data_IF_597257760654
#
_entry.id   IF_597257760654
#
_cell.length_a   1.000
_cell.length_b   1.000
_cell.length_c   1.000
_cell.angle_alpha   90.00
_cell.angle_beta   90.00
_cell.angle_gamma   90.00
#
_symmetry.space_group_name_H-M   'P 1'
#
loop_
_entity.id
_entity.type
_entity.pdbx_description
1 polymer ?
#
# COMPACT_ATOMS: atom_id res chain seq x y z
N UNK A 1 -19.04 19.68 -30.68
CA UNK A 1 -17.97 19.18 -31.51
C UNK A 1 -16.97 20.11 -31.57
N UNK A 2 -16.53 21.24 -31.89
CA UNK A 2 -15.75 21.83 -32.22
C UNK A 2 -14.76 21.63 -30.72
N UNK A 3 -15.32 22.13 -29.27
CA UNK A 3 -14.84 21.71 -28.42
C UNK A 3 -14.41 20.86 -27.82
N UNK A 4 -15.05 19.31 -27.86
CA UNK A 4 -14.77 18.05 -27.69
C UNK A 4 -13.43 17.79 -28.56
N UNK A 5 -13.02 18.03 -29.55
CA UNK A 5 -11.91 17.99 -30.20
C UNK A 5 -10.47 18.08 -29.73
N UNK A 6 -10.59 19.63 -29.30
CA UNK A 6 -10.11 20.47 -28.27
C UNK A 6 -9.08 19.61 -27.39
N UNK A 7 -10.29 18.76 -26.35
CA UNK A 7 -9.93 18.26 -25.06
C UNK A 7 -9.27 16.72 -25.54
N UNK A 8 -10.54 15.99 -26.46
CA UNK A 8 -9.53 15.06 -26.89
C UNK A 8 -7.86 15.36 -27.24
N UNK A 9 -7.68 15.87 -28.21
CA UNK A 9 -6.13 16.93 -28.27
C UNK A 9 -5.32 17.24 -27.16
N UNK A 10 -6.13 17.11 -25.84
CA UNK A 10 -5.42 17.60 -25.11
C UNK A 10 -5.20 16.34 -24.58
N UNK A 11 -5.54 15.21 -24.98
CA UNK A 11 -4.75 13.58 -24.13
C UNK A 11 -4.98 14.07 -22.27
N UNK A 12 -5.67 14.71 -22.27
CA UNK A 12 -5.67 14.74 -20.27
C UNK A 12 -4.70 15.05 -20.12
N UNK A 13 -3.58 15.79 -20.56
CA UNK A 13 -2.55 16.90 -19.86
C UNK A 13 -3.05 18.07 -19.72
N UNK A 14 -3.24 18.47 -18.56
CA UNK A 14 -3.55 20.04 -17.69
C UNK A 14 -2.84 20.86 -18.69
N UNK A 15 -3.59 22.17 -18.87
CA UNK A 15 -3.00 23.15 -20.03
C UNK A 15 -4.33 24.27 -20.22
N UNK A 16 -3.80 25.24 -20.14
CA UNK A 16 -4.89 26.70 -20.50
C UNK A 16 -5.68 26.34 -21.48
N UNK A 17 -5.05 25.68 -22.54
CA UNK A 17 -5.99 25.89 -23.91
C UNK A 17 -7.00 24.39 -23.18
N UNK A 18 -7.51 23.30 -22.46
CA UNK A 18 -7.71 22.42 -21.80
C UNK A 18 -8.89 23.01 -21.04
N UNK A 19 -8.47 23.78 -19.72
CA UNK A 19 -9.14 24.59 -19.45
C UNK A 19 -10.52 25.32 -20.06
N UNK A 20 -9.51 26.09 -20.57
CA UNK A 20 -10.80 27.23 -22.04
C UNK A 20 -12.12 26.36 -22.44
N UNK A 21 -11.00 25.03 -22.99
CA UNK A 21 -12.10 24.56 -23.77
C UNK A 21 -13.22 23.46 -23.23
N UNK A 22 -12.99 23.33 -21.93
CA UNK A 22 -14.49 22.69 -20.95
C UNK A 22 -15.07 24.03 -20.38
N UNK A 23 -14.21 25.14 -20.08
CA UNK A 23 -15.45 25.98 -19.65
C UNK A 23 -16.03 26.55 -20.57
N UNK A 24 -16.00 26.77 -21.60
CA UNK A 24 -16.46 27.18 -22.93
C UNK A 24 -17.41 26.14 -23.66
N UNK A 25 -17.48 24.77 -23.52
CA UNK A 25 -18.27 23.63 -23.68
C UNK A 25 -19.49 23.63 -22.62
N UNK A 26 -19.11 23.59 -21.45
CA UNK A 26 -20.14 23.88 -20.21
C UNK A 26 -21.36 23.96 -20.39
N UNK A 27 -21.58 25.18 -20.77
CA UNK A 27 -23.35 26.26 -21.08
C UNK A 27 -23.63 25.17 -22.10
N UNK A 28 -23.20 24.55 -23.33
CA UNK A 28 -23.81 23.80 -24.40
C UNK A 28 -24.29 22.70 -23.69
N UNK A 29 -24.09 22.02 -22.29
CA UNK A 29 -24.29 20.78 -22.13
C UNK A 29 -25.63 20.27 -21.29
N UNK A 30 -26.05 18.98 -21.28
CA UNK A 30 -26.93 18.80 -20.46
C UNK A 30 -26.96 18.63 -19.00
N UNK A 31 -27.52 18.58 -18.51
CA UNK A 31 -27.34 18.45 -16.77
C UNK A 31 -26.25 17.22 -16.61
N UNK A 32 -26.38 16.41 -16.88
CA UNK A 32 -25.33 14.89 -16.30
C UNK A 32 -23.81 15.37 -17.25
N UNK A 33 -24.20 15.69 -18.36
CA UNK A 33 -22.76 16.49 -19.68
C UNK A 33 -21.85 17.07 -18.52
N UNK A 34 -22.99 18.21 -18.38
CA UNK A 34 -22.47 19.42 -17.49
C UNK A 34 -21.74 19.03 -16.20
N UNK A 35 -22.63 17.79 -15.16
CA UNK A 35 -21.13 17.37 -14.56
C UNK A 35 -20.02 17.02 -14.17
N UNK A 36 -20.01 15.87 -15.90
CA UNK A 36 -18.58 15.03 -15.78
C UNK A 36 -17.70 16.72 -16.74
N UNK A 37 -18.35 17.50 -17.26
CA UNK A 37 -17.53 18.36 -17.50
C UNK A 37 -16.52 19.43 -17.23
N UNK A 38 -17.16 19.30 -15.89
CA UNK A 38 -17.01 20.67 -14.24
C UNK A 38 -15.51 18.94 -13.54
N UNK A 39 -15.86 18.02 -13.15
CA UNK A 39 -15.44 17.10 -12.90
C UNK A 39 -13.89 17.35 -13.51
N UNK A 40 -14.32 17.31 -14.94
CA UNK A 40 -12.92 17.05 -15.77
C UNK A 40 -12.16 18.59 -15.56
N UNK A 41 -13.03 19.64 -15.60
CA UNK A 41 -12.55 21.17 -15.40
C UNK A 41 -10.98 20.96 -14.04
N UNK A 42 -12.41 20.33 -12.97
CA UNK A 42 -11.53 20.23 -11.84
C UNK A 42 -10.09 19.37 -11.61
N UNK A 43 -10.78 18.08 -12.51
CA UNK A 43 -9.16 17.17 -12.04
C UNK A 43 -8.32 17.40 -13.53
N UNK A 44 -8.24 18.24 -14.13
CA UNK A 44 -6.93 19.31 -14.95
C UNK A 44 -6.65 20.21 -13.55
N UNK A 45 -7.45 20.93 -13.15
CA UNK A 45 -6.53 21.64 -12.10
C UNK A 45 -5.95 21.69 -10.87
N UNK A 46 -6.57 20.44 -10.49
CA UNK A 46 -6.19 19.70 -9.13
C UNK A 46 -4.95 18.99 -9.43
N UNK A 47 -4.86 18.53 -10.63
CA UNK A 47 -3.11 17.75 -11.15
C UNK A 47 -2.40 18.79 -11.72
N UNK A 48 -2.78 20.06 -11.45
CA UNK A 48 -1.50 21.17 -12.09
C UNK A 48 -1.02 21.28 -10.88
N UNK A 49 0.64 21.82 -10.73
CA UNK A 49 1.45 22.21 -9.91
C UNK A 49 1.19 23.39 -9.98
N UNK A 50 1.21 24.35 -8.41
CA UNK A 50 1.29 25.70 -7.79
C UNK A 50 2.08 26.37 -8.83
N UNK A 51 3.44 26.10 -9.51
CA UNK A 51 3.98 26.34 -10.12
C UNK A 51 3.18 26.86 -11.66
N UNK A 52 2.68 25.30 -12.37
CA UNK A 52 2.52 25.26 -13.42
C UNK A 52 0.79 26.27 -13.64
N UNK A 53 0.19 26.38 -12.19
CA UNK A 53 -0.74 27.11 -12.29
C UNK A 53 -0.63 28.74 -12.03
N UNK A 54 0.50 29.15 -11.35
CA UNK A 54 1.21 30.57 -11.62
C UNK A 54 1.83 31.26 -13.22
N UNK A 55 2.00 30.45 -14.04
CA UNK A 55 2.58 30.44 -15.15
C UNK A 55 1.57 30.57 -16.13
N UNK A 56 -0.18 30.73 -15.65
CA UNK A 56 -0.79 30.77 -16.66
C UNK A 56 -1.38 32.39 -17.15
N UNK A 57 -1.20 32.89 -18.41
CA UNK A 57 -1.39 33.73 -18.87
C UNK A 57 -2.73 34.09 -18.71
N UNK A 58 -3.74 34.45 -18.29
CA UNK A 58 -5.14 34.83 -18.62
C UNK A 58 -5.40 36.02 -18.81
N UNK A 59 -6.71 36.31 -19.70
CA UNK A 59 -7.11 37.81 -20.22
C UNK A 59 -8.03 38.16 -19.04
N UNK A 60 -8.20 39.43 -19.43
CA UNK A 60 -8.83 40.18 -17.86
C UNK A 60 -10.21 40.06 -17.58
N UNK A 61 -10.87 39.44 -18.90
CA UNK A 61 -11.81 38.89 -19.08
C UNK A 61 -12.27 37.87 -18.70
N UNK A 62 -11.54 36.77 -18.74
CA UNK A 62 -11.54 35.31 -18.07
C UNK A 62 -11.77 34.97 -16.69
N UNK A 63 -13.17 36.10 -16.00
CA UNK A 63 -13.47 35.98 -14.58
C UNK A 63 -13.87 34.36 -14.49
N UNK A 64 -14.65 33.74 -14.98
CA UNK A 64 -14.75 32.16 -15.34
C UNK A 64 -13.38 31.38 -14.82
N UNK A 65 -12.84 32.04 -15.23
CA UNK A 65 -10.97 31.04 -15.12
C UNK A 65 -10.38 31.60 -14.20
N UNK A 66 -10.55 32.53 -13.81
CA UNK A 66 -10.03 33.20 -12.65
C UNK A 66 -10.33 32.90 -11.53
N UNK A 67 -12.19 32.54 -11.42
CA UNK A 67 -12.38 31.95 -10.29
C UNK A 67 -11.91 30.40 -10.13
N UNK A 68 -11.89 29.50 -11.11
CA UNK A 68 -11.11 28.59 -11.36
C UNK A 68 -10.12 28.30 -10.31
N UNK A 69 -9.13 29.11 -11.11
CA UNK A 69 -7.67 29.16 -10.40
C UNK A 69 -7.40 29.29 -9.15
N UNK A 70 -8.30 30.60 -8.41
CA UNK A 70 -8.60 30.90 -7.29
C UNK A 70 -9.01 29.54 -6.19
N UNK A 71 -9.92 28.73 -6.43
CA UNK A 71 -10.82 27.21 -6.13
C UNK A 71 -9.52 26.21 -6.28
N UNK A 72 -8.61 26.22 -6.95
CA UNK A 72 -7.51 25.38 -6.98
C UNK A 72 -6.52 26.24 -6.23
N UNK A 73 -6.38 27.56 -5.88
CA UNK A 73 -5.29 27.91 -4.71
C UNK A 73 -6.19 27.34 -3.28
N UNK A 74 -7.12 27.49 -3.17
CA UNK A 74 -7.86 27.31 -1.86
C UNK A 74 -8.14 26.02 -1.60
N UNK A 75 -7.68 24.93 -2.76
CA UNK A 75 -7.83 23.64 -2.32
C UNK A 75 -6.10 23.14 -1.73
N UNK A 76 -4.98 23.89 -2.81
CA UNK A 76 -3.45 23.67 -2.41
C UNK A 76 -3.54 23.91 -1.04
N UNK A 77 -3.97 25.08 -0.11
CA UNK A 77 -3.54 25.87 0.47
C UNK A 77 -4.44 24.86 2.05
N UNK A 78 -5.42 24.77 1.54
CA UNK A 78 -6.52 24.29 2.92
C UNK A 78 -6.55 22.26 2.97
N UNK A 79 -6.25 21.42 1.92
CA UNK A 79 -6.36 20.31 1.80
C UNK A 79 -5.96 19.22 3.02
N UNK A 80 -4.91 19.71 4.01
CA UNK A 80 -4.98 19.45 4.89
C UNK A 80 -5.66 19.33 6.17
N UNK A 81 -6.93 20.48 5.95
CA UNK A 81 -7.57 21.09 7.19
C UNK A 81 -9.14 20.72 6.29
N UNK A 82 -10.23 19.88 6.84
CA UNK A 82 -11.14 19.96 6.23
C UNK A 82 -12.09 21.12 6.71
N UNK A 83 -12.17 22.01 7.68
CA UNK A 83 -12.98 22.59 8.26
C UNK A 83 -12.11 24.38 7.56
N UNK A 84 -11.37 24.28 7.27
CA UNK A 84 -10.69 25.86 6.51
C UNK A 84 -11.33 25.57 5.22
N UNK A 85 -10.97 24.14 4.84
CA UNK A 85 -11.62 23.48 3.17
C UNK A 85 -13.02 24.36 3.07
N UNK A 86 -13.81 23.46 4.01
CA UNK A 86 -15.48 24.01 3.78
C UNK A 86 -16.07 25.15 3.96
N UNK A 87 -15.07 25.96 4.60
CA UNK A 87 -14.74 27.66 4.56
C UNK A 87 -14.71 28.32 3.41
N UNK A 88 -13.06 27.61 3.31
CA UNK A 88 -12.86 28.26 1.82
C UNK A 88 -13.38 28.15 0.93
N UNK A 89 -14.23 26.94 0.44
CA UNK A 89 -15.01 26.85 -0.57
C UNK A 89 -16.09 27.26 -0.88
N UNK A 90 -16.86 27.32 0.77
CA UNK A 90 -17.97 28.47 0.72
C UNK A 90 -17.66 29.78 0.67
N UNK A 91 -16.57 30.58 1.15
CA UNK A 91 -16.14 31.82 0.72
C UNK A 91 -16.11 32.29 -0.86
N UNK A 92 -15.16 31.28 -1.13
CA UNK A 92 -15.24 31.21 -2.67
C UNK A 92 -16.47 31.14 -3.48
N UNK A 93 -17.57 30.12 -3.40
CA UNK A 93 -18.94 30.25 -4.08
C UNK A 93 -19.37 31.77 -3.84
N UNK A 94 -19.05 32.24 -2.56
CA UNK A 94 -19.45 33.99 -2.50
C UNK A 94 -19.23 34.73 -3.47
N UNK A 95 -18.23 34.48 -3.48
CA UNK A 95 -17.16 35.57 -4.27
C UNK A 95 -16.94 35.59 -6.09
N UNK A 96 -17.76 34.09 -6.39
CA UNK A 96 -17.59 33.62 -7.83
C UNK A 96 -19.00 32.76 -7.93
N UNK A 97 -20.32 33.67 -8.02
CA UNK A 97 -21.35 32.89 -7.82
C UNK A 97 -22.15 32.49 -9.29
N UNK A 98 -21.48 33.37 -10.34
CA UNK A 98 -21.64 32.93 -12.08
C UNK A 98 -20.76 31.76 -12.13
N UNK A 99 -19.76 31.27 -11.51
CA UNK A 99 -19.05 29.74 -11.99
C UNK A 99 -19.60 28.93 -12.13
N UNK A 100 -19.80 28.18 -13.13
CA UNK A 100 -20.24 26.81 -12.76
C UNK A 100 -19.86 26.03 -11.93
N UNK A 101 -18.91 25.94 -11.47
CA UNK A 101 -18.70 25.15 -10.38
C UNK A 101 -18.97 25.70 -8.81
N UNK A 102 -19.51 26.64 -9.31
CA UNK A 102 -20.27 27.57 -7.72
C UNK A 102 -21.50 27.38 -7.68
N UNK A 103 -22.21 26.81 -8.76
CA UNK A 103 -23.49 26.36 -8.87
C UNK A 103 -23.94 25.00 -8.94
N UNK A 104 -22.64 24.22 -9.22
CA UNK A 104 -22.48 22.41 -9.54
C UNK A 104 -21.12 22.27 -8.82
N UNK A 105 -20.97 22.01 -7.56
CA UNK A 105 -19.82 21.65 -7.38
C UNK A 105 -19.04 20.74 -7.92
N UNK A 106 -17.68 20.42 -8.03
CA UNK A 106 -17.09 19.20 -8.43
C UNK A 106 -17.50 18.36 -7.40
N UNK A 107 -17.85 16.60 -8.07
CA UNK A 107 -17.55 15.92 -7.01
C UNK A 107 -17.19 15.40 -6.23
N UNK A 108 -15.50 15.46 -6.15
CA UNK A 108 -14.42 15.47 -5.28
C UNK A 108 -14.72 16.67 -4.09
N UNK A 109 -15.20 17.65 -4.46
CA UNK A 109 -15.63 18.70 -3.48
C UNK A 109 -16.59 18.54 -2.55
N UNK A 110 -17.96 17.99 -3.44
CA UNK A 110 -18.83 17.66 -2.62
C UNK A 110 -18.69 16.73 -1.47
N UNK A 111 -18.11 15.33 -1.79
CA UNK A 111 -17.44 14.66 -0.68
C UNK A 111 -16.57 15.42 0.52
N UNK A 112 -16.13 16.27 0.27
CA UNK A 112 -15.01 17.30 1.42
C UNK A 112 -16.36 18.02 2.22
N UNK A 113 -17.14 18.46 1.37
CA UNK A 113 -17.94 19.19 2.54
C UNK A 113 -19.31 18.52 2.64
N UNK A 114 -19.44 17.26 2.23
CA UNK A 114 -20.09 15.70 3.19
C UNK A 114 -19.08 15.30 3.77
N UNK A 115 -18.09 15.70 4.36
CA UNK A 115 -16.88 14.67 4.87
C UNK A 115 -17.61 15.38 6.50
N UNK A 116 -17.40 14.23 7.27
CA UNK A 116 -17.85 14.03 9.32
C UNK A 116 -16.61 13.29 9.18
N UNK A 117 -15.54 13.93 9.94
CA UNK A 117 -14.46 13.50 10.31
C UNK A 117 -15.08 12.17 11.10
N UNK A 118 -14.59 11.16 10.90
CA UNK A 118 -14.79 9.49 11.52
C UNK A 118 -14.52 9.83 13.50
N UNK A 119 -15.71 9.69 13.66
CA UNK A 119 -16.09 9.75 15.43
C UNK A 119 -15.21 8.16 15.58
N UNK A 120 -13.64 8.98 16.75
CA UNK A 120 -13.10 7.60 17.48
C UNK A 120 -13.14 7.40 18.85
N UNK A 121 -14.69 7.90 19.31
CA UNK A 121 -15.41 7.52 20.91
C UNK A 121 -15.52 6.43 20.97
N UNK A 122 -16.46 5.29 20.21
CA UNK A 122 -16.49 3.87 20.51
C UNK A 122 -16.12 3.49 19.39
N UNK A 123 -14.91 3.04 20.00
CA UNK A 123 -14.31 2.02 19.02
C UNK A 123 -14.53 0.03 19.33
N UNK A 124 -15.04 -0.49 18.48
CA UNK A 124 -14.84 -2.19 18.27
C UNK A 124 -13.72 -2.35 17.54
N UNK A 125 -12.99 -3.17 18.70
CA UNK A 125 -11.85 -3.83 18.52
C UNK A 125 -11.65 -5.21 18.40
N UNK A 126 -11.57 -6.21 17.20
CA UNK A 126 -12.23 -7.53 16.53
C UNK A 126 -10.53 -8.36 16.32
N UNK A 127 -10.28 -8.60 17.07
CA UNK A 127 -9.17 -9.69 17.35
C UNK A 127 -9.03 -10.71 18.05
N UNK A 128 -8.68 -12.21 17.05
CA UNK A 128 -8.34 -13.10 17.89
C UNK A 128 -7.67 -13.64 19.22
N UNK A 129 -8.63 -14.07 20.36
CA UNK A 129 -7.75 -13.59 21.22
C UNK A 129 -7.43 -15.05 22.26
N UNK A 130 -8.10 -16.49 21.53
CA UNK A 130 -7.69 -17.39 21.41
C UNK A 130 -7.31 -18.02 20.53
N UNK A 131 -6.93 -19.51 20.68
CA UNK A 131 -6.03 -20.50 19.40
C UNK A 131 -4.22 -19.77 19.29
N UNK A 132 -4.01 -20.51 18.45
CA UNK A 132 -2.85 -20.19 17.83
C UNK A 132 -2.88 -18.47 17.49
N UNK A 133 -3.74 -17.95 17.19
CA UNK A 133 -3.39 -16.17 16.56
C UNK A 133 -3.77 -15.44 18.03
N UNK A 134 -3.85 -15.89 18.90
CA UNK A 134 -3.64 -15.33 20.57
C UNK A 134 -2.76 -14.21 20.76
N UNK A 135 -1.26 -14.60 20.82
CA UNK A 135 -0.30 -14.11 20.85
C UNK A 135 -0.55 -12.67 20.03
N UNK A 136 -0.82 -12.87 18.59
CA UNK A 136 -0.69 -11.45 17.64
C UNK A 136 -1.60 -10.84 18.17
N UNK A 137 -3.07 -11.31 18.54
CA UNK A 137 -4.22 -10.24 18.86
C UNK A 137 -3.94 -9.77 20.06
N UNK A 138 -3.20 -10.28 21.23
CA UNK A 138 -2.98 -9.37 22.55
C UNK A 138 -2.12 -8.79 22.29
N UNK A 139 -0.90 -8.78 21.52
CA UNK A 139 0.02 -7.54 20.87
C UNK A 139 0.06 -6.51 20.14
N UNK A 140 -1.12 -6.91 19.13
CA UNK A 140 -2.05 -5.60 18.26
C UNK A 140 -2.74 -5.04 19.58
N UNK A 141 -3.60 -5.59 20.81
CA UNK A 141 -4.51 -5.31 21.44
C UNK A 141 -3.36 -4.12 22.23
N UNK A 142 -2.42 -4.56 22.84
CA UNK A 142 -1.45 -3.84 23.65
C UNK A 142 -0.92 -2.87 22.89
N UNK A 143 -0.52 -2.96 22.10
CA UNK A 143 0.23 -1.37 21.08
C UNK A 143 -1.53 -0.33 20.70
N UNK A 144 -2.39 -0.78 20.37
CA UNK A 144 -3.50 -0.17 20.21
C UNK A 144 -4.13 1.05 21.27
N UNK A 145 -3.88 0.32 22.32
CA UNK A 145 -4.24 0.38 23.78
C UNK A 145 -2.82 1.92 24.25
N UNK A 146 -2.04 1.65 24.02
CA UNK A 146 -0.89 1.95 24.31
C UNK A 146 -1.08 3.82 23.21
N UNK A 147 -0.97 2.94 22.19
CA UNK A 147 -0.74 4.53 21.46
C UNK A 147 -2.45 5.30 21.88
N UNK A 148 -3.89 4.34 22.24
CA UNK A 148 -5.09 5.29 22.90
C UNK A 148 -4.35 5.97 23.74
N UNK A 149 -3.80 5.80 24.62
CA UNK A 149 -3.70 6.40 25.95
C UNK A 149 -2.89 7.55 26.01
N UNK A 150 -1.19 7.39 24.86
CA UNK A 150 -0.41 7.98 25.18
C UNK A 150 -0.29 8.80 23.50
N UNK A 151 -0.54 8.40 22.60
CA UNK A 151 -0.74 8.85 21.86
C UNK A 151 -0.03 8.49 20.64
N UNK A 152 0.56 8.54 19.83
CA UNK A 152 2.03 8.00 18.86
C UNK A 152 3.13 9.71 18.93
N UNK A 153 4.04 9.68 19.32
CA UNK A 153 5.39 10.27 19.09
C UNK A 153 5.80 9.59 17.63
N UNK A 154 6.23 10.40 17.03
CA UNK A 154 7.19 9.89 15.90
C UNK A 154 8.13 9.04 16.95
N UNK A 155 8.79 8.29 16.88
CA UNK A 155 9.92 7.42 17.23
C UNK A 155 11.06 7.98 16.79
N UNK A 156 11.73 8.98 17.39
CA UNK A 156 12.85 9.27 16.83
C UNK A 156 13.87 8.41 17.11
N UNK A 157 14.70 8.17 15.94
CA UNK A 157 15.65 7.10 16.00
C UNK A 157 16.81 7.22 17.00
N UNK A 158 16.37 6.53 18.44
CA UNK A 158 17.56 6.82 19.10
C UNK A 158 18.65 6.11 19.06
N UNK A 159 19.57 6.89 19.06
CA UNK A 159 20.76 6.82 18.47
C UNK A 159 21.67 5.97 19.53
N UNK A 160 21.67 4.62 19.52
CA UNK A 160 22.38 3.79 20.65
C UNK A 160 23.80 4.18 20.60
N UNK A 161 24.23 4.62 22.06
CA UNK A 161 25.76 4.05 21.91
C UNK A 161 26.15 2.98 22.05
N UNK A 162 27.70 2.49 21.60
CA UNK A 162 28.08 1.58 21.36
C UNK A 162 28.72 0.78 22.36
N UNK A 163 28.78 -0.57 22.21
CA UNK A 163 29.24 -1.16 23.78
C UNK A 163 30.55 -1.48 23.24
N UNK A 164 31.27 -2.07 24.57
CA UNK A 164 32.36 -2.37 24.75
C UNK A 164 32.59 -4.11 24.25
N UNK A 165 34.09 -4.35 23.79
CA UNK A 165 34.41 -5.80 23.57
C UNK A 165 34.76 -6.80 24.85
N UNK A 166 34.49 -7.96 24.04
CA UNK A 166 34.73 -9.53 24.91
C UNK A 166 33.69 -10.05 25.89
N UNK A 167 33.59 -11.32 26.25
CA UNK A 167 34.14 -12.87 26.28
C UNK A 167 33.03 -13.87 25.94
N UNK A 168 33.84 -14.91 25.23
CA UNK A 168 33.80 -16.38 25.14
C UNK A 168 32.36 -17.30 25.41
N UNK A 169 32.76 -18.68 24.80
CA UNK A 169 32.50 -19.54 23.98
C UNK A 169 31.77 -20.48 25.06
N UNK A 170 30.94 -21.40 24.40
CA UNK A 170 30.60 -23.53 24.19
C UNK A 170 28.79 -23.85 24.98
N UNK A 171 27.98 -24.70 25.07
CA UNK A 171 27.82 -25.11 23.40
C UNK A 171 26.25 -26.12 23.89
N UNK A 172 25.01 -25.66 22.98
CA UNK A 172 24.10 -26.89 22.34
C UNK A 172 22.68 -26.50 23.55
N UNK A 173 21.66 -27.05 22.98
CA UNK A 173 21.14 -27.88 21.46
C UNK A 173 19.62 -26.94 20.75
N UNK A 174 19.13 -26.87 19.59
CA UNK A 174 18.83 -26.81 18.85
C UNK A 174 17.27 -26.26 18.92
N UNK A 175 16.56 -25.11 18.97
CA UNK A 175 14.88 -25.13 18.67
C UNK A 175 14.40 -24.32 17.66
N UNK A 176 13.81 -24.10 16.58
CA UNK A 176 13.07 -23.12 15.57
C UNK A 176 11.55 -23.03 15.56
N UNK A 177 11.67 -21.39 15.59
CA UNK A 177 10.47 -20.71 15.65
C UNK A 177 9.84 -20.35 14.41
N UNK A 178 8.62 -20.87 14.21
CA UNK A 178 7.82 -20.20 12.60
C UNK A 178 7.79 -19.04 12.54
N UNK A 179 7.70 -18.11 11.06
CA UNK A 179 7.35 -16.50 10.53
C UNK A 179 5.92 -17.28 10.67
N UNK A 180 5.41 -16.52 11.27
CA UNK A 180 3.26 -16.23 10.87
C UNK A 180 3.61 -14.89 11.09
N UNK A 181 3.17 -13.94 9.89
CA UNK A 181 2.80 -12.56 9.68
C UNK A 181 1.46 -12.90 10.27
N UNK A 182 0.75 -12.06 11.01
CA UNK A 182 -0.63 -12.15 11.35
C UNK A 182 -1.80 -12.23 10.36
N UNK A 183 -1.51 -11.41 9.15
CA UNK A 183 -2.01 -11.57 7.41
C UNK A 183 -2.54 -13.08 7.59
N UNK A 184 -1.66 -14.08 7.66
CA UNK A 184 -1.70 -15.11 7.33
C UNK A 184 -2.74 -16.34 8.11
N UNK A 185 -3.16 -16.09 9.26
CA UNK A 185 -3.53 -17.57 9.84
C UNK A 185 -4.96 -18.56 9.24
N UNK A 186 -4.55 -19.28 8.33
CA UNK A 186 -5.08 -20.11 8.27
C UNK A 186 -4.89 -21.62 9.36
N UNK A 187 -6.28 -22.08 9.47
CA UNK A 187 -6.17 -23.02 11.05
C UNK A 187 -5.30 -24.15 10.81
N UNK A 188 -4.35 -24.33 9.76
CA UNK A 188 -3.89 -25.96 9.30
C UNK A 188 -2.29 -26.14 9.45
N UNK A 189 -1.88 -24.82 10.45
CA UNK A 189 0.18 -25.00 10.29
C UNK A 189 0.45 -24.68 12.06
N UNK A 190 -0.24 -25.25 12.55
CA UNK A 190 0.74 -24.83 14.37
C UNK A 190 0.56 -26.26 14.77
N UNK A 191 0.75 -26.69 14.78
CA UNK A 191 1.28 -27.29 16.69
C UNK A 191 2.45 -27.61 16.73
N UNK A 192 3.16 -26.99 17.99
CA UNK A 192 4.18 -26.99 18.69
C UNK A 192 4.14 -25.40 19.37
N UNK A 193 3.60 -25.47 20.84
CA UNK A 193 4.44 -24.62 22.51
C UNK A 193 5.11 -23.55 22.22
N UNK A 194 5.44 -22.89 23.53
CA UNK A 194 5.39 -21.44 23.73
C UNK A 194 6.91 -21.03 23.99
N UNK A 195 7.01 -19.30 23.74
CA UNK A 195 8.39 -18.69 23.48
C UNK A 195 9.02 -18.15 24.69
N UNK A 196 9.77 -17.69 25.08
CA UNK A 196 11.06 -17.08 25.83
C UNK A 196 11.97 -16.60 24.89
N UNK A 197 12.56 -15.15 25.02
CA UNK A 197 12.90 -13.95 24.58
C UNK A 197 14.54 -14.16 24.18
N UNK A 198 14.66 -13.32 22.64
CA UNK A 198 15.75 -13.19 21.84
C UNK A 198 16.08 -11.34 22.12
N UNK A 199 17.29 -11.28 21.73
CA UNK A 199 18.03 -9.87 21.32
C UNK A 199 17.65 -9.07 20.29
N UNK A 200 17.86 -8.06 20.40
CA UNK A 200 17.34 -7.37 18.77
C UNK A 200 18.72 -7.05 17.36
N UNK A 201 18.11 -7.14 16.60
CA UNK A 201 18.54 -7.13 15.34
C UNK A 201 19.19 -5.49 14.99
N UNK A 202 20.45 -5.36 14.44
CA UNK A 202 21.23 -4.05 13.87
C UNK A 202 20.73 -4.00 12.61
N UNK A 203 20.24 -2.25 12.46
CA UNK A 203 19.71 -1.77 11.21
C UNK A 203 20.67 -0.90 10.78
N UNK A 204 20.53 -1.11 9.45
CA UNK A 204 20.92 0.06 8.24
C UNK A 204 20.09 1.28 8.33
N UNK A 205 20.63 2.44 7.74
CA UNK A 205 19.91 3.94 8.09
C UNK A 205 19.02 3.73 6.70
N UNK A 206 17.61 3.82 7.17
CA UNK A 206 16.80 4.28 6.15
C UNK A 206 16.25 5.94 6.37
N UNK A 207 15.78 6.51 5.01
CA UNK A 207 15.43 7.84 5.18
C UNK A 207 14.08 8.33 5.47
N UNK A 208 14.50 9.13 6.25
CA UNK A 208 13.49 9.67 7.33
C UNK A 208 12.17 10.35 6.72
N UNK A 209 10.90 9.53 6.05
CA UNK A 209 10.04 10.23 6.14
C UNK A 209 9.34 10.42 8.05
N UNK A 210 8.81 12.13 7.29
CA UNK A 210 7.89 12.42 8.95
C UNK A 210 6.64 11.88 9.09
N UNK A 211 6.51 10.97 9.96
CA UNK A 211 5.33 10.13 10.68
C UNK A 211 4.91 11.65 10.82
N UNK A 212 3.19 11.47 10.73
CA UNK A 212 2.26 12.35 11.14
C UNK A 212 1.86 11.78 12.77
N UNK A 213 2.51 12.85 13.77
CA UNK A 213 2.44 12.72 15.16
C UNK A 213 0.42 12.12 15.36
N UNK A 214 -0.35 11.16 15.83
CA UNK A 214 -1.38 11.40 16.10
C UNK A 214 -1.97 11.69 17.85
N UNK A 215 -2.27 12.65 18.68
CA UNK A 215 -3.02 12.68 19.69
C UNK A 215 -3.35 11.76 20.21
N UNK A 216 -3.19 11.47 21.13
CA UNK A 216 -3.56 10.53 22.64
C UNK A 216 -5.24 11.07 22.21
N UNK A 217 -6.24 9.69 22.60
CA UNK A 217 -7.79 10.04 23.28
C UNK A 217 -7.89 9.14 24.27
N UNK A 218 -7.57 8.97 25.43
CA UNK A 218 -7.12 8.39 26.40
C UNK A 218 -8.93 7.94 26.42
N UNK A 219 -9.96 9.06 26.40
CA UNK A 219 -11.73 9.09 26.15
C UNK A 219 -12.29 8.20 25.53
N UNK A 220 -11.69 7.83 24.71
CA UNK A 220 -12.30 6.78 23.72
C UNK A 220 -12.47 5.66 24.24
N UNK A 221 -13.55 5.03 24.23
CA UNK A 221 -14.30 3.68 24.47
C UNK A 221 -13.98 2.60 23.86
N UNK A 222 -13.06 1.96 24.49
CA UNK A 222 -12.48 0.77 24.01
C UNK A 222 -13.38 -0.84 23.88
N UNK A 223 -13.80 -1.31 23.21
CA UNK A 223 -14.64 -2.19 23.55
C UNK A 223 -14.25 -3.89 22.78
N UNK A 224 -13.52 -4.88 23.44
CA UNK A 224 -13.12 -5.66 22.61
C UNK A 224 -13.88 -6.80 22.03
N UNK A 225 -14.18 -7.21 21.10
CA UNK A 225 -14.24 -8.55 20.36
C UNK A 225 -13.69 -9.59 20.09
N UNK A 226 -13.87 -11.11 20.37
CA UNK A 226 -13.13 -12.03 20.29
C UNK A 226 -13.47 -12.92 18.72
N UNK A 227 -12.94 -12.61 18.09
CA UNK A 227 -13.29 -13.73 16.40
C UNK A 227 -12.83 -14.43 16.75
N UNK A 228 -12.21 -15.25 17.97
CA UNK A 228 -11.85 -16.68 17.62
C UNK A 228 -13.10 -17.27 18.85
N UNK A 229 -14.16 -16.72 19.33
CA UNK A 229 -15.12 -17.29 20.17
C UNK A 229 -16.14 -17.20 19.40
N UNK A 230 -16.66 -16.49 18.39
CA UNK A 230 -18.04 -16.28 17.81
C UNK A 230 -18.37 -16.24 16.30
N UNK A 231 -19.00 -16.38 15.57
CA UNK A 231 -19.21 -15.97 13.84
C UNK A 231 -19.29 -14.44 13.86
N UNK A 232 -18.40 -14.31 13.00
CA UNK A 232 -18.03 -12.66 12.79
C UNK A 232 -19.05 -12.23 12.57
N UNK A 233 -20.58 -12.58 11.76
CA UNK A 233 -21.38 -11.97 11.65
C UNK A 233 -22.28 -11.39 12.97
N UNK A 234 -22.31 -12.85 14.30
CA UNK A 234 -22.60 -12.33 15.29
C UNK A 234 -22.03 -11.02 16.26
N UNK A 235 -20.60 -10.88 15.76
CA UNK A 235 -19.80 -10.28 16.47
C UNK A 235 -20.35 -8.28 16.25
N UNK A 236 -20.92 -8.65 14.61
CA UNK A 236 -20.79 -7.30 13.67
C UNK A 236 -21.99 -6.59 14.37
N UNK A 237 -23.30 -7.87 14.21
CA UNK A 237 -24.38 -6.99 14.74
C UNK A 237 -24.40 -6.93 16.45
N UNK A 238 -23.56 -6.76 17.55
CA UNK A 238 -23.20 -6.83 18.74
C UNK A 238 -22.64 -5.52 18.28
N UNK A 239 -21.72 -5.40 17.58
CA UNK A 239 -21.21 -4.48 17.73
C UNK A 239 -21.53 -3.10 17.22
N UNK A 240 -22.58 -3.55 16.36
CA UNK A 240 -23.92 -2.28 15.78
C UNK A 240 -24.90 -1.85 16.96
N UNK A 241 -24.98 -3.08 17.66
CA UNK A 241 -25.87 -2.89 18.62
C UNK A 241 -25.56 -1.97 19.93
N UNK A 242 -24.29 -1.93 19.63
CA UNK A 242 -23.18 -1.38 21.12
C UNK A 242 -23.20 -0.10 20.74
N UNK A 243 -23.50 0.48 19.44
CA UNK A 243 -23.34 2.05 18.86
C UNK A 243 -22.05 2.29 18.82
N UNK A 244 -20.94 1.27 18.27
CA UNK A 244 -19.71 1.17 18.03
C UNK A 244 -19.25 2.31 16.59
N UNK A 245 -18.59 3.36 16.95
CA UNK A 245 -18.49 4.34 15.32
C UNK A 245 -17.55 3.90 14.38
N UNK A 246 -16.52 3.14 14.80
CA UNK A 246 -15.92 2.50 14.03
C UNK A 246 -15.39 1.10 14.69
N UNK A 247 -14.78 0.26 13.49
CA UNK A 247 -14.25 -1.45 13.80
C UNK A 247 -12.88 -1.29 13.13
N UNK A 248 -12.05 -1.69 14.27
CA UNK A 248 -11.04 -2.07 14.06
C UNK A 248 -10.18 -3.80 14.13
N UNK A 249 -10.04 -4.28 12.60
CA UNK A 249 -10.34 -5.39 12.65
C UNK A 249 -11.23 -6.12 11.64
N UNK A 250 -11.64 -7.34 11.52
CA UNK A 250 -10.70 -8.49 11.82
C UNK A 250 -9.42 -9.01 11.06
N UNK A 251 -8.43 -9.54 12.13
CA UNK A 251 -7.16 -9.69 11.73
C UNK A 251 -7.43 -11.27 10.67
N UNK A 252 -7.84 -11.97 11.17
CA UNK A 252 -7.67 -13.52 10.04
C UNK A 252 -8.16 -12.75 8.71
N UNK A 253 -7.65 -13.65 7.93
CA UNK A 253 -7.61 -13.35 6.37
C UNK A 253 -9.53 -14.16 6.24
N UNK A 254 -9.56 -15.19 6.86
CA UNK A 254 -10.75 -16.01 6.87
C UNK A 254 -11.61 -15.29 7.60
N UNK A 255 -11.73 -14.01 8.29
CA UNK A 255 -12.53 -13.40 8.98
C UNK A 255 -12.62 -12.17 7.77
N UNK A 256 -11.60 -11.80 7.08
CA UNK A 256 -12.24 -10.56 6.24
C UNK A 256 -12.58 -10.93 5.35
N UNK A 257 -12.54 -12.21 4.81
CA UNK A 257 -13.44 -12.54 3.51
C UNK A 257 -15.08 -12.40 3.76
N UNK A 258 -15.32 -12.76 5.49
CA UNK A 258 -16.57 -13.23 5.67
C UNK A 258 -16.95 -11.89 5.74
N UNK A 259 -16.40 -10.48 6.49
CA UNK A 259 -16.86 -9.39 6.51
C UNK A 259 -17.28 -9.09 5.03
N UNK A 260 -16.79 -8.96 4.36
CA UNK A 260 -16.96 -8.99 2.85
C UNK A 260 -17.65 -9.54 1.95
N UNK A 261 -18.95 -10.46 2.91
CA UNK A 261 -20.05 -11.39 2.37
C UNK A 261 -21.01 -10.62 3.28
N UNK A 262 -21.07 -9.92 4.75
CA UNK A 262 -21.26 -9.77 5.38
C UNK A 262 -22.53 -8.73 5.11
N UNK A 263 -21.98 -7.52 4.24
CA UNK A 263 -22.25 -6.22 3.74
C UNK A 263 -22.91 -5.31 4.86
N UNK A 264 -21.99 -5.65 5.82
CA UNK A 264 -21.95 -4.26 7.45
C UNK A 264 -22.31 -2.86 6.58
N UNK A 265 -23.19 -2.02 7.43
CA UNK A 265 -23.38 -0.82 7.26
C UNK A 265 -22.14 -0.20 8.30
N UNK A 266 -21.23 -0.54 8.85
CA UNK A 266 -20.30 -0.37 10.27
C UNK A 266 -19.16 0.79 8.88
N UNK A 267 -18.71 1.41 9.50
CA UNK A 267 -17.29 1.90 9.04
C UNK A 267 -15.71 0.92 9.91
N UNK A 268 -15.49 0.14 8.59
CA UNK A 268 -14.28 -0.93 9.30
C UNK A 268 -12.54 -0.89 8.88
N UNK A 269 -11.68 -1.04 9.33
CA UNK A 269 -10.79 -1.32 9.27
C UNK A 269 -9.71 -2.46 9.62
N UNK A 270 -10.51 -3.24 8.47
CA UNK A 270 -9.93 -4.42 8.55
C UNK A 270 -8.26 -4.58 8.89
N UNK A 271 -7.55 -5.60 9.58
CA UNK A 271 -6.33 -5.52 9.81
C UNK A 271 -5.28 -6.13 9.25
N UNK A 272 -6.13 -6.68 8.12
CA UNK A 272 -5.64 -7.67 6.65
C UNK A 272 -6.57 -7.21 5.19
N UNK A 273 -5.85 -8.08 4.63
CA UNK A 273 -6.47 -7.99 3.29
C UNK A 273 -7.01 -9.10 2.83
N UNK A 274 -8.70 -9.54 1.82
CA UNK A 274 -8.50 -10.53 1.33
C UNK A 274 -7.62 -10.88 -0.13
N UNK A 275 -7.06 -12.15 -0.72
CA UNK A 275 -6.91 -12.07 -1.98
C UNK A 275 -7.48 -11.60 -3.16
N UNK A 276 -8.51 -11.13 -2.87
CA UNK A 276 -9.37 -10.30 -4.35
C UNK A 276 -9.51 -8.88 -3.72
N UNK A 277 -9.34 -7.83 -3.95
CA UNK A 277 -9.34 -6.44 -2.71
C UNK A 277 -11.13 -5.88 -3.59
N UNK A 278 -11.62 -5.41 -2.93
CA UNK A 278 -13.07 -5.26 -3.27
C UNK A 278 -13.24 -3.55 -3.14
N UNK A 279 -13.15 -2.90 -3.75
CA UNK A 279 -13.36 -1.09 -3.08
C UNK A 279 -14.36 -1.54 -2.83
N UNK A 280 -14.76 -0.94 -1.37
CA UNK A 280 -15.99 -0.45 -0.61
C UNK A 280 -15.95 0.78 0.06
N UNK A 281 -17.19 1.78 0.51
CA UNK A 281 -16.87 2.71 0.87
C UNK A 281 -16.39 3.08 2.24
N UNK A 282 -17.22 1.38 3.05
CA UNK A 282 -17.02 1.52 4.24
C UNK A 282 -16.02 0.82 4.86
N UNK A 283 -15.06 0.16 3.57
CA UNK A 283 -14.13 -0.82 4.35
C UNK A 283 -12.24 -0.44 3.68
N UNK A 284 -11.68 -0.07 4.73
CA UNK A 284 -10.31 0.44 4.83
C UNK A 284 -9.43 -0.98 5.09
N UNK A 285 -8.59 -1.43 4.29
CA UNK A 285 -7.56 -2.74 4.97
C UNK A 285 -6.38 -1.89 5.25
N UNK A 286 -5.94 -2.13 6.43
CA UNK A 286 -4.62 -1.89 7.15
C UNK A 286 -3.59 -3.28 7.00
N UNK A 287 -3.11 -4.06 6.04
CA UNK A 287 -2.18 -5.15 6.08
C UNK A 287 -0.75 -4.60 6.15
N UNK A 288 -0.13 -5.51 6.80
CA UNK A 288 1.33 -5.78 6.47
C UNK A 288 1.44 -6.80 5.65
N UNK A 289 1.36 -6.33 4.19
CA UNK A 289 1.39 -7.06 2.82
C UNK A 289 2.54 -7.30 2.65
N UNK A 290 3.58 -8.70 2.99
CA UNK A 290 4.66 -8.74 1.95
C UNK A 290 4.99 -8.21 0.21
N UNK A 291 3.43 -8.00 -0.53
CA UNK A 291 3.25 -7.73 -1.68
C UNK A 291 3.75 -5.96 -1.93
N UNK A 292 3.45 -5.58 -0.53
CA UNK A 292 3.21 -3.74 -0.53
C UNK A 292 5.09 -3.91 -0.25
N UNK A 293 5.37 -4.61 1.06
CA UNK A 293 6.96 -4.61 0.98
C UNK A 293 7.83 -4.83 -0.02
N UNK A 294 7.43 -5.37 -1.00
CA UNK A 294 8.15 -5.99 -2.27
C UNK A 294 7.75 -4.93 -3.15
N UNK A 295 7.25 -4.11 -3.28
CA UNK A 295 6.85 -3.06 -3.97
C UNK A 295 7.66 -2.16 -3.72
N UNK A 296 7.32 -1.18 -2.26
CA UNK A 296 8.88 -0.59 -1.73
C UNK A 296 10.27 -0.79 -1.83
N UNK A 297 10.60 -2.65 -1.86
CA UNK A 297 11.96 -2.92 -1.91
C UNK A 297 12.46 -3.10 -4.02
N UNK A 298 11.44 -2.38 -4.39
CA UNK A 298 11.85 -2.60 -6.13
C UNK A 298 12.11 -1.21 -6.54
N UNK A 299 11.38 -0.09 -5.61
CA UNK A 299 11.47 1.02 -5.22
C UNK A 299 12.79 1.48 -5.11
N UNK A 300 12.84 1.01 -3.86
CA UNK A 300 14.37 1.23 -3.06
C UNK A 300 15.60 0.97 -3.94
N UNK A 301 15.61 -0.08 -4.39
CA UNK A 301 16.48 -0.97 -5.44
C UNK A 301 16.84 -0.39 -6.64
N UNK A 302 15.79 0.01 -7.26
CA UNK A 302 15.71 0.85 -8.33
C UNK A 302 16.43 2.84 -8.41
N UNK A 303 15.78 3.18 -7.05
CA UNK A 303 16.65 4.33 -6.83
C UNK A 303 18.31 4.28 -6.41
N UNK A 304 18.30 3.32 -5.84
CA UNK A 304 20.05 3.04 -5.88
C UNK A 304 20.79 2.38 -6.94
N UNK A 305 20.31 2.66 -8.25
CA UNK A 305 20.66 2.01 -9.63
C UNK A 305 20.75 1.34 -10.04
N UNK A 306 20.13 -0.09 -9.21
CA UNK A 306 20.42 -1.54 -9.69
C UNK A 306 19.21 -1.56 -11.40
N UNK A 307 19.94 -2.64 -11.86
CA UNK A 307 18.80 -2.74 -13.13
C UNK A 307 18.62 -4.15 -13.49
N UNK A 308 19.26 -4.78 -12.80
CA UNK A 308 19.33 -6.60 -13.58
C UNK A 308 18.73 -7.36 -11.68
N UNK A 309 17.58 -7.77 -11.17
CA UNK A 309 17.73 -8.03 -9.77
C UNK A 309 16.90 -9.23 -10.48
N UNK A 310 17.12 -9.97 -8.75
CA UNK A 310 16.99 -11.45 -8.63
C UNK A 310 15.91 -11.35 -7.47
N UNK A 311 14.85 -12.07 -7.35
CA UNK A 311 14.08 -12.33 -6.82
C UNK A 311 14.36 -13.79 -5.73
N UNK A 312 14.96 -13.84 -4.54
CA UNK A 312 14.82 -15.52 -4.05
C UNK A 312 13.66 -15.39 -3.23
N UNK A 313 12.61 -16.35 -3.39
CA UNK A 313 11.57 -16.43 -2.62
C UNK A 313 11.33 -18.07 -2.09
N UNK A 314 10.17 -18.58 -1.23
CA UNK A 314 10.07 -19.68 -0.72
C UNK A 314 9.12 -20.14 -1.81
N UNK A 315 9.30 -22.27 -1.82
CA UNK A 315 8.54 -22.56 -3.02
C UNK A 315 7.16 -22.69 -2.51
N UNK A 316 6.20 -21.17 -2.12
CA UNK A 316 4.64 -21.35 -1.76
C UNK A 316 4.40 -20.24 -3.13
N UNK A 317 2.77 -20.06 -2.70
CA UNK A 317 1.96 -19.05 -3.18
C UNK A 317 2.43 -17.55 -2.84
N UNK A 318 3.08 -17.35 -1.47
CA UNK A 318 3.02 -16.21 -0.92
C UNK A 318 3.94 -15.90 -2.10
N UNK A 319 5.33 -16.80 -1.80
CA UNK A 319 6.31 -16.03 -2.69
C UNK A 319 6.38 -16.01 -4.12
N UNK A 320 5.07 -16.50 -4.95
CA UNK A 320 4.67 -16.41 -6.02
C UNK A 320 3.67 -14.94 -5.76
N UNK A 321 2.98 -14.71 -5.10
CA UNK A 321 2.58 -12.98 -5.16
C UNK A 321 3.56 -12.12 -5.02
N UNK A 322 4.63 -12.11 -3.83
CA UNK A 322 5.35 -11.18 -3.88
C UNK A 322 6.11 -10.96 -4.82
N UNK A 323 6.97 -12.22 -5.62
CA UNK A 323 7.61 -12.30 -7.03
C UNK A 323 6.88 -11.22 -8.03
N UNK A 324 5.49 -11.72 -8.14
CA UNK A 324 4.95 -11.01 -8.83
C UNK A 324 4.35 -9.13 -8.72
N UNK A 325 4.49 -9.61 -7.78
CA UNK A 325 4.00 -7.60 -6.82
C UNK A 325 5.60 -6.93 -7.11
N UNK A 326 6.82 -7.21 -6.60
CA UNK A 326 7.67 -6.39 -6.98
C UNK A 326 8.18 -6.28 -8.56
N UNK A 327 7.90 -7.60 -9.41
CA UNK A 327 8.09 -7.93 -11.03
C UNK A 327 6.98 -6.73 -11.23
N UNK A 328 5.90 -6.38 -11.29
CA UNK A 328 5.03 -5.46 -11.50
C UNK A 328 5.40 -4.15 -11.33
N UNK A 329 5.98 -3.88 -10.33
CA UNK A 329 6.33 -2.29 -9.76
C UNK A 329 7.66 -2.08 -10.41
N UNK A 330 8.69 -2.92 -10.38
CA UNK A 330 9.64 -2.87 -11.14
C UNK A 330 9.51 -2.63 -12.76
N UNK A 331 8.61 -2.75 -13.25
CA UNK A 331 8.62 -3.20 -14.76
C UNK A 331 7.82 -1.69 -14.79
N UNK A 332 6.99 -1.00 -13.98
CA UNK A 332 6.54 0.34 -13.93
C UNK A 332 7.37 1.36 -13.78
N UNK A 333 8.46 1.63 -13.13
CA UNK A 333 9.55 2.11 -12.80
C UNK A 333 10.43 2.02 -13.97
N UNK A 334 10.13 1.50 -14.99
CA UNK A 334 10.58 1.28 -16.20
C UNK A 334 11.64 0.18 -16.53
N UNK A 335 11.91 -0.50 -15.53
CA UNK A 335 12.75 -1.70 -15.04
C UNK A 335 12.81 -2.53 -15.79
N UNK A 336 13.74 -3.53 -16.43
CA UNK A 336 13.90 -4.37 -17.33
C UNK A 336 13.51 -6.24 -16.98
N UNK A 337 13.90 -7.04 -17.29
CA UNK A 337 13.37 -8.50 -16.88
C UNK A 337 13.90 -8.65 -15.48
N UNK A 338 12.61 -9.40 -14.63
CA UNK A 338 13.01 -9.65 -12.99
C UNK A 338 13.37 -10.93 -13.32
N UNK A 339 14.44 -11.55 -12.93
CA UNK A 339 14.51 -12.52 -12.80
C UNK A 339 14.10 -13.79 -11.33
N UNK A 340 13.27 -14.37 -10.97
CA UNK A 340 13.10 -15.42 -9.65
C UNK A 340 14.03 -17.03 -9.64
N UNK A 341 14.22 -16.85 -8.19
CA UNK A 341 14.84 -18.65 -8.13
C UNK A 341 14.03 -18.73 -6.32
N UNK A 342 13.23 -19.86 -6.94
CA UNK A 342 12.67 -20.39 -5.63
C UNK A 342 13.67 -21.33 -4.96
N UNK A 343 13.68 -21.27 -3.01
CA UNK A 343 14.27 -21.95 -2.28
C UNK A 343 13.33 -23.16 -1.72
N UNK A 344 13.83 -24.09 -0.80
CA UNK A 344 13.28 -25.30 -0.66
C UNK A 344 12.96 -24.89 0.82
N UNK A 345 12.68 -25.64 1.50
CA UNK A 345 12.40 -25.82 3.03
C UNK A 345 13.90 -25.67 3.91
N UNK A 346 13.48 -24.81 4.86
CA UNK A 346 14.97 -25.03 5.90
C UNK A 346 15.70 -26.10 6.38
N UNK A 347 15.16 -27.25 6.14
CA UNK A 347 15.92 -28.96 6.32
C UNK A 347 16.84 -29.02 4.99
N UNK A 348 15.98 -28.65 3.76
CA UNK A 348 16.45 -28.72 2.55
C UNK A 348 17.91 -27.30 2.39
N UNK A 349 17.28 -26.35 3.01
CA UNK A 349 18.40 -24.95 3.09
C UNK A 349 20.29 -25.56 4.17
N UNK A 350 19.34 -26.11 4.96
CA UNK A 350 20.41 -26.96 6.12
C UNK A 350 21.59 -27.90 5.23
N UNK A 351 20.72 -29.29 4.70
CA UNK A 351 21.27 -30.16 3.80
C UNK A 351 22.32 -29.44 2.62
N UNK A 352 21.80 -28.42 1.81
CA UNK A 352 22.37 -27.61 1.14
C UNK A 352 23.88 -27.12 1.08
N UNK A 353 23.73 -26.34 2.82
CA UNK A 353 24.79 -25.98 3.44
C UNK A 353 25.80 -27.02 3.63
N UNK A 354 25.47 -28.00 4.26
CA UNK A 354 26.56 -29.25 4.58
C UNK A 354 26.86 -29.84 3.03
N UNK A 355 26.45 -30.24 1.85
CA UNK A 355 26.54 -30.57 0.85
C UNK A 355 27.18 -30.25 -0.06
N UNK A 356 27.52 -28.38 0.18
CA UNK A 356 28.08 -27.61 -0.95
C UNK A 356 27.87 -26.83 -2.14
N UNK A 357 26.44 -27.51 -2.40
CA UNK A 357 25.86 -27.18 -3.34
C UNK A 357 25.70 -25.50 -3.75
N UNK A 358 25.33 -24.62 -2.41
CA UNK A 358 25.18 -23.45 -2.90
C UNK A 358 23.49 -22.38 -3.30
N UNK A 359 24.09 -21.32 -3.50
CA UNK A 359 22.57 -20.52 -4.33
C UNK A 359 23.22 -19.98 -5.34
N UNK A 360 23.25 -20.55 -6.93
CA UNK A 360 23.86 -19.19 -7.71
C UNK A 360 22.77 -18.29 -7.90
N UNK A 361 23.31 -17.39 -8.70
CA UNK A 361 22.95 -16.03 -8.58
C UNK A 361 21.88 -16.11 -10.06
N UNK A 362 21.39 -16.86 -10.16
CA UNK A 362 20.54 -17.54 -11.27
C UNK A 362 19.19 -17.68 -11.45
N UNK A 363 18.22 -17.27 -12.11
CA UNK A 363 16.86 -16.94 -11.82
C UNK A 363 16.15 -17.42 -13.41
N UNK A 364 14.91 -17.76 -13.22
CA UNK A 364 13.80 -17.91 -14.29
C UNK A 364 13.12 -16.11 -14.29
N UNK A 365 12.79 -15.51 -15.51
CA UNK A 365 12.30 -14.81 -16.05
C UNK A 365 10.81 -14.54 -15.70
N UNK A 366 10.71 -13.37 -15.18
CA UNK A 366 8.95 -13.26 -14.01
C UNK A 366 8.43 -12.89 -15.48
N UNK A 367 7.13 -13.30 -15.83
CA UNK A 367 6.05 -12.23 -16.97
C UNK A 367 5.13 -11.73 -16.14
N UNK A 368 4.92 -10.51 -15.63
CA UNK A 368 4.03 -10.19 -14.32
C UNK A 368 2.18 -10.20 -15.62
N UNK A 369 1.22 -11.24 -14.56
CA UNK A 369 0.26 -10.96 -15.33
C UNK A 369 -0.09 -9.60 -15.33
N UNK A 370 -0.72 -8.95 -16.29
CA UNK A 370 -1.25 -7.66 -15.88
C UNK A 370 -3.08 -7.77 -14.81
N UNK A 371 -2.94 -7.18 -14.12
CA UNK A 371 -4.51 -6.90 -13.89
C UNK A 371 -4.82 -5.72 -14.21
N UNK A 372 -6.08 -6.27 -14.85
CA UNK A 372 -6.72 -5.11 -15.83
C UNK A 372 -7.63 -4.46 -14.65
N UNK A 373 -6.97 -3.71 -14.44
CA UNK A 373 -8.37 -2.76 -13.46
C UNK A 373 -8.64 -1.52 -14.76
N UNK A 374 -9.72 -2.11 -15.12
CA UNK A 374 -11.03 -1.62 -15.70
C UNK A 374 -11.82 -2.36 -16.59
N UNK A 375 -13.38 -2.39 -16.19
CA UNK A 375 -14.67 -2.52 -16.99
C UNK A 375 -14.45 -1.92 -17.97
N UNK A 376 -13.99 -2.50 -18.68
CA UNK A 376 -14.25 -2.07 -20.78
C UNK A 376 -14.14 -3.47 -21.10
N UNK A 377 -15.03 -3.92 -21.61
CA UNK A 377 -15.01 -5.31 -22.83
C UNK A 377 -15.11 -4.37 -23.84
N UNK A 378 -13.91 -4.66 -24.38
CA UNK A 378 -13.96 -4.20 -26.20
C UNK A 378 -13.42 -5.75 -26.58
N UNK A 379 -13.91 -6.50 -27.07
CA UNK A 379 -13.65 -7.83 -27.86
C UNK A 379 -12.77 -7.07 -29.20
N UNK A 380 -11.38 -7.51 -29.02
CA UNK A 380 -10.56 -7.08 -30.59
C UNK A 380 -9.67 -8.61 -30.45
N UNK A 381 -9.81 -9.26 -31.68
CA UNK A 381 -8.83 -10.79 -31.40
C UNK A 381 -7.86 -9.97 -32.91
N UNK A 382 -7.01 -9.78 -32.42
CA UNK A 382 -5.93 -9.50 -33.74
C UNK A 382 -4.39 -8.67 -33.20
N UNK A 383 -3.83 -9.61 -32.51
CA UNK A 383 -2.57 -9.46 -32.84
C UNK A 383 -1.34 -10.32 -31.80
N UNK A 384 -1.91 -11.74 -31.95
CA UNK A 384 -1.35 -12.44 -31.03
C UNK A 384 0.70 -12.52 -32.37
N UNK A 385 1.12 -11.88 -31.61
CA UNK A 385 2.48 -12.16 -32.30
C UNK A 385 3.34 -13.06 -30.88
N UNK A 386 3.00 -14.13 -31.21
CA UNK A 386 3.88 -15.62 -30.60
C UNK A 386 5.62 -14.74 -30.40
N UNK A 387 5.78 -14.68 -29.08
CA UNK A 387 7.52 -14.54 -29.04
C UNK A 387 8.19 -15.98 -29.37
N UNK A 388 8.66 -15.81 -30.41
CA UNK A 388 9.80 -16.63 -31.16
C UNK A 388 10.53 -16.60 -29.78
N UNK A 389 11.64 -18.09 -29.62
CA UNK A 389 12.25 -18.09 -28.67
C UNK A 389 13.51 -17.47 -28.77
N UNK A 390 13.67 -16.56 -29.64
CA UNK A 390 15.49 -15.82 -30.04
C UNK A 390 14.95 -14.44 -29.73
N UNK A 391 13.76 -13.84 -29.22
CA UNK A 391 13.74 -12.19 -28.36
C UNK A 391 14.26 -12.63 -26.92
N UNK A 392 14.78 -13.60 -26.25
CA UNK A 392 15.47 -13.62 -24.98
C UNK A 392 17.28 -14.06 -24.83
N UNK A 393 17.55 -12.97 -26.17
CA UNK A 393 18.97 -13.06 -26.45
C UNK A 393 19.54 -12.39 -25.60
N UNK A 394 19.89 -12.92 -24.42
CA UNK A 394 20.75 -12.10 -23.15
C UNK A 394 20.59 -10.44 -23.31
N UNK A 395 19.93 -9.79 -22.47
CA UNK A 395 19.98 -8.78 -22.01
C UNK A 395 20.67 -8.74 -20.43
N UNK A 396 20.47 -10.08 -20.13
CA UNK A 396 20.84 -11.00 -18.87
C UNK A 396 22.17 -10.63 -18.33
N UNK A 397 22.60 -9.08 -18.07
CA UNK A 397 23.64 -8.59 -17.07
C UNK A 397 23.59 -9.54 -15.68
N UNK A 398 24.94 -9.49 -15.53
CA UNK A 398 25.05 -10.05 -13.97
C UNK A 398 24.38 -9.43 -12.86
N UNK A 399 23.34 -10.39 -12.22
CA UNK A 399 22.47 -10.04 -11.06
C UNK A 399 22.69 -8.63 -10.17
N UNK A 400 22.81 -7.62 -9.82
CA UNK A 400 23.30 -6.64 -9.22
C UNK A 400 22.54 -6.24 -8.15
N UNK A 401 21.33 -7.04 -7.59
CA UNK A 401 20.26 -6.96 -6.64
C UNK A 401 19.62 -8.68 -6.49
N UNK A 402 19.63 -8.72 -5.21
CA UNK A 402 18.82 -9.66 -4.58
C UNK A 402 18.06 -9.80 -3.88
N UNK A 403 16.70 -9.49 -4.01
CA UNK A 403 15.57 -9.44 -3.23
C UNK A 403 15.37 -10.82 -2.16
N UNK A 404 15.39 -10.69 -1.16
CA UNK A 404 14.99 -11.81 -0.23
C UNK A 404 14.11 -12.29 0.12
N UNK A 405 12.98 -13.28 0.07
CA UNK A 405 11.83 -13.05 0.72
C UNK A 405 11.94 -14.79 2.15
N UNK A 406 12.30 -14.59 3.04
CA UNK A 406 12.44 -15.98 3.65
C UNK A 406 12.57 -15.41 5.31
N UNK A 407 12.18 -16.29 6.27
CA UNK A 407 12.15 -16.43 7.87
C UNK A 407 13.95 -15.93 7.95
N UNK A 408 13.71 -15.12 9.36
CA UNK A 408 15.28 -14.92 10.33
C UNK A 408 16.17 -16.51 9.80
N UNK A 409 15.20 -17.36 10.01
CA UNK A 409 15.90 -19.08 10.13
C UNK A 409 16.84 -19.01 9.06
N UNK A 410 15.86 -19.41 7.87
CA UNK A 410 15.95 -19.40 6.21
C UNK A 410 17.34 -18.49 5.86
N UNK A 411 17.17 -17.45 6.21
CA UNK A 411 18.37 -16.30 5.68
C UNK A 411 19.70 -16.33 6.79
N UNK A 412 19.41 -17.21 7.65
CA UNK A 412 20.75 -17.72 8.44
C UNK A 412 21.61 -18.57 7.56
N UNK A 413 21.29 -19.32 6.76
CA UNK A 413 21.09 -20.60 5.98
C UNK A 413 21.78 -19.42 4.14
N UNK A 414 20.54 -19.21 3.87
CA UNK A 414 20.66 -18.32 2.61
C UNK A 414 22.08 -17.53 2.42
N UNK A 415 22.31 -16.57 3.21
CA UNK A 415 23.28 -15.97 2.91
C UNK A 415 25.06 -16.74 2.49
N UNK A 416 25.09 -18.09 3.50
CA UNK A 416 25.98 -18.52 3.73
C UNK A 416 25.77 -19.26 2.50
N UNK A 417 25.20 -19.93 1.77
CA UNK A 417 24.66 -20.52 0.58
C UNK A 417 25.00 -19.24 -0.96
N UNK A 418 24.65 -18.64 -0.78
CA UNK A 418 24.91 -17.23 -1.69
C UNK A 418 26.51 -17.47 -1.66
N UNK A 419 27.28 -16.88 -1.07
CA UNK A 419 28.66 -17.11 -0.70
C UNK A 419 29.16 -17.40 -1.24
N UNK A 420 28.68 -19.22 -0.47
CA UNK A 420 29.80 -20.18 -1.14
C UNK A 420 29.58 -20.46 -2.86
N UNK A 421 28.84 -20.56 -3.16
CA UNK A 421 28.78 -20.29 -4.83
C UNK A 421 29.38 -19.19 -5.23
N UNK A 422 29.28 -18.10 -5.27
CA UNK A 422 29.28 -16.89 -6.40
C UNK A 422 30.69 -16.12 -5.12
N UNK A 423 31.07 -16.79 -4.32
CA UNK A 423 32.41 -15.73 -3.40
C UNK A 423 31.89 -14.52 -2.62
N UNK A 424 32.17 -14.17 -1.63
CA UNK A 424 32.45 -13.22 -0.73
C UNK A 424 31.81 -11.66 -2.11
N UNK A 425 32.25 -11.53 -3.26
CA UNK A 425 32.20 -10.40 -3.58
C UNK A 425 31.48 -11.05 -5.05
N UNK A 426 30.33 -11.61 -4.87
CA UNK A 426 29.53 -11.39 -5.94
C UNK A 426 29.06 -10.29 -6.59
N UNK A 427 28.88 -9.07 -5.93
CA UNK A 427 29.05 -7.98 -7.04
C UNK A 427 27.33 -7.54 -6.89
N UNK A 428 26.30 -8.33 -5.74
CA UNK A 428 25.09 -8.32 -6.07
C UNK A 428 25.03 -7.59 -4.53
N UNK A 429 24.18 -7.25 -4.49
CA UNK A 429 24.02 -6.23 -3.19
C UNK A 429 22.61 -7.16 -2.59
N UNK A 430 22.52 -7.09 -1.62
CA UNK A 430 21.23 -7.99 -0.33
C UNK A 430 20.22 -7.58 0.16
N UNK A 431 19.39 -7.62 -0.08
CA UNK A 431 18.41 -7.07 0.48
C UNK A 431 17.22 -8.65 1.05
N UNK A 432 16.56 -8.12 2.23
CA UNK A 432 16.19 -9.11 3.03
C UNK A 432 15.33 -8.81 3.64
#
# INVERSE_FOLDING_TARGET
RYWQAKIDASQGRPSIDLLRALIAQEPLLGAKEKQQNIDATWQALSSMTQEQANTLVINADENILQGWLDLQRVWFDNRNDPDMMKAGIADWQKRYPNNPGAKMLPTQLVNVKAFKPASTNKIALLLPLNGQAAVFGRTIQQGFEAAKNIGTQPVAAQVAAAPAADVAEQPQPQTVDGVASPAQASVSDLTGEQPAAQPAPVSTPAATTTAVSAPANPSAELKIYDTSSQPLSQILSQVQQDGASIVVGPLLKNNVEELLKSNTPLNVLALNQPENIENRVNICYFALSPEDEARDAARHIRDQGKQAPLVLIPRSSLGDRVANAFAQEWQKLGGGTVLQQKFGSTSELRAGVNGGSGIALTGTPITPRATTDSGMTTNNPTLQTTPTDDQFTNNGGRVDAVYIVATPGEIAFIKPMIAMRNGSQSGATLYA
#
